data_IF_192254630078
#
_entry.id   IF_192254630078
#
_cell.length_a   1.000
_cell.length_b   1.000
_cell.length_c   1.000
_cell.angle_alpha   90.00
_cell.angle_beta   90.00
_cell.angle_gamma   90.00
#
_symmetry.space_group_name_H-M   'P 1'
#
loop_
_entity.id
_entity.type
_entity.pdbx_description
1 polymer ?
#
# COMPACT_ATOMS: atom_id res chain seq x y z
N UNK A 1 -0.08 19.01 -3.83
CA UNK A 1 0.58 18.85 -3.03
C UNK A 1 0.39 19.06 -1.39
N UNK A 2 0.15 19.75 -1.50
CA UNK A 2 -0.10 20.77 0.10
C UNK A 2 -1.48 20.16 0.79
N UNK A 3 -2.17 19.39 -0.39
CA UNK A 3 -3.97 18.64 0.41
C UNK A 3 -3.31 17.45 0.80
N UNK A 4 -2.21 16.63 0.78
CA UNK A 4 -2.10 15.24 1.21
C UNK A 4 -1.26 15.48 2.34
N UNK A 5 -0.31 16.73 2.64
CA UNK A 5 0.19 16.43 4.17
C UNK A 5 -0.58 16.82 4.60
N UNK A 6 -2.12 18.11 4.52
CA UNK A 6 -3.02 18.11 5.80
C UNK A 6 -3.87 16.56 6.16
N UNK A 7 -3.99 15.85 5.36
CA UNK A 7 -4.36 14.35 5.62
C UNK A 7 -3.87 13.66 6.63
N UNK A 8 -2.72 13.86 6.33
CA UNK A 8 -1.66 12.98 7.39
C UNK A 8 -1.98 13.52 8.33
N UNK A 9 -1.48 14.88 8.99
CA UNK A 9 -1.57 15.32 10.12
C UNK A 9 -3.04 15.14 11.13
N UNK A 10 -4.36 15.33 10.10
CA UNK A 10 -5.91 15.08 10.83
C UNK A 10 -5.42 13.71 11.54
N UNK A 11 -5.44 12.56 11.05
CA UNK A 11 -5.49 11.52 11.49
C UNK A 11 -4.06 10.92 12.62
N UNK A 12 -2.99 11.50 12.52
CA UNK A 12 -2.03 11.26 13.65
C UNK A 12 -2.61 12.17 14.91
N UNK A 13 -3.73 13.09 14.94
CA UNK A 13 -4.23 13.26 16.21
C UNK A 13 -5.47 12.06 16.95
N UNK A 14 -6.04 11.89 16.18
CA UNK A 14 -7.37 10.86 16.38
C UNK A 14 -7.25 9.53 17.50
N UNK A 15 -5.64 9.20 16.58
CA UNK A 15 -4.77 7.89 17.55
C UNK A 15 -4.70 7.84 18.81
N UNK A 16 -4.75 9.10 19.71
CA UNK A 16 -4.62 9.43 21.33
C UNK A 16 -5.42 10.27 22.05
N UNK A 17 -6.94 10.01 21.68
CA UNK A 17 -7.81 10.39 22.44
C UNK A 17 -9.36 9.80 22.11
N UNK A 18 -9.99 8.62 22.54
CA UNK A 18 -11.70 8.76 22.69
C UNK A 18 -11.25 6.86 22.94
N UNK A 19 -11.29 6.75 24.27
CA UNK A 19 -12.08 5.16 24.87
C UNK A 19 -12.20 5.74 26.17
N UNK A 20 -11.85 6.52 26.90
CA UNK A 20 -11.44 6.36 28.59
C UNK A 20 -12.66 7.22 29.00
N UNK A 21 -13.20 7.57 28.21
CA UNK A 21 -14.15 9.21 28.59
C UNK A 21 -15.52 9.10 28.06
N UNK A 22 -16.09 7.79 27.84
CA UNK A 22 -17.41 7.35 27.14
C UNK A 22 -18.07 6.97 28.22
N UNK A 23 -17.52 5.82 29.24
CA UNK A 23 -18.37 5.39 30.88
C UNK A 23 -18.63 6.58 32.11
N UNK A 24 -17.67 7.41 32.07
CA UNK A 24 -18.13 8.53 33.05
C UNK A 24 -19.14 8.86 33.24
N UNK A 25 -19.82 9.08 32.02
CA UNK A 25 -21.12 9.70 31.99
C UNK A 25 -22.71 9.38 32.56
N UNK A 26 -22.67 7.88 32.50
CA UNK A 26 -23.35 7.09 32.97
C UNK A 26 -24.21 6.71 34.56
N UNK A 27 -23.26 7.07 35.12
CA UNK A 27 -23.29 6.38 36.89
C UNK A 27 -23.74 7.09 37.76
N UNK A 28 -24.18 7.95 37.73
CA UNK A 28 -25.63 8.65 39.06
C UNK A 28 -27.09 7.94 39.35
N UNK A 29 -27.16 7.55 40.42
CA UNK A 29 -28.16 7.44 40.99
C UNK A 29 -28.32 5.47 40.99
N UNK A 30 -28.32 5.13 42.37
CA UNK A 30 -29.38 4.14 42.71
C UNK A 30 -29.19 2.37 42.68
N UNK A 31 -28.68 2.08 43.43
CA UNK A 31 -29.23 0.43 44.12
C UNK A 31 -29.39 -0.32 42.65
N UNK A 32 -28.86 -1.40 42.55
CA UNK A 32 -28.39 -2.70 42.17
C UNK A 32 -27.79 -3.49 42.52
N UNK A 33 -28.00 -4.73 43.17
CA UNK A 33 -26.63 -5.67 43.18
C UNK A 33 -26.01 -6.12 42.12
N UNK A 34 -24.69 -5.70 41.91
CA UNK A 34 -24.03 -6.12 40.30
C UNK A 34 -23.75 -7.65 41.04
N UNK A 35 -24.13 -8.64 40.54
CA UNK A 35 -24.33 -10.45 40.63
C UNK A 35 -22.83 -9.85 39.61
N UNK A 36 -21.59 -10.55 40.48
CA UNK A 36 -20.35 -10.95 39.70
C UNK A 36 -20.53 -12.03 38.94
N UNK A 37 -20.34 -11.44 37.74
CA UNK A 37 -20.56 -12.67 36.24
C UNK A 37 -19.30 -12.70 36.22
N UNK A 38 -19.05 -14.32 36.65
CA UNK A 38 -17.79 -15.24 36.57
C UNK A 38 -17.26 -14.68 35.22
N UNK A 39 -16.18 -14.00 35.35
CA UNK A 39 -15.06 -13.20 33.91
C UNK A 39 -15.20 -14.30 33.17
N UNK A 40 -16.07 -13.91 31.83
CA UNK A 40 -16.35 -15.00 30.69
C UNK A 40 -14.34 -13.93 29.91
N UNK A 41 -13.19 -14.80 30.08
CA UNK A 41 -12.56 -15.26 29.13
C UNK A 41 -12.75 -14.47 27.68
N UNK A 42 -12.17 -12.78 27.75
CA UNK A 42 -12.19 -12.28 26.91
C UNK A 42 -10.98 -12.83 25.48
N UNK A 43 -12.23 -13.26 24.84
CA UNK A 43 -11.43 -13.35 23.28
C UNK A 43 -11.07 -12.24 22.80
N UNK A 44 -9.90 -11.26 22.27
CA UNK A 44 -9.82 -10.28 21.99
C UNK A 44 -9.84 -10.42 20.36
N UNK A 45 -10.94 -10.10 19.28
CA UNK A 45 -10.71 -9.44 18.19
C UNK A 45 -11.14 -8.07 17.68
N UNK A 46 -10.35 -7.58 16.64
CA UNK A 46 -10.20 -6.03 16.53
C UNK A 46 -10.57 -5.98 14.94
N UNK A 47 -11.31 -4.74 15.00
CA UNK A 47 -11.31 -4.32 13.35
C UNK A 47 -9.93 -3.38 13.43
N UNK A 48 -8.92 -3.30 12.41
CA UNK A 48 -7.98 -2.10 12.62
C UNK A 48 -7.77 -1.65 10.95
N UNK A 49 -7.59 -0.10 11.16
CA UNK A 49 -6.74 -0.10 9.93
C UNK A 49 -6.11 0.47 9.59
N UNK A 50 -5.57 0.37 8.44
CA UNK A 50 -3.92 0.43 8.01
C UNK A 50 -3.49 1.64 6.92
N UNK A 51 -2.83 2.24 7.22
CA UNK A 51 -2.14 2.85 6.40
C UNK A 51 -0.76 2.89 5.65
N UNK A 52 -0.37 2.67 4.55
CA UNK A 52 1.21 2.46 4.20
C UNK A 52 1.56 4.04 3.13
N UNK A 53 2.94 4.01 3.07
CA UNK A 53 3.25 4.94 1.89
C UNK A 53 4.47 4.62 2.09
N UNK A 54 5.33 4.22 0.67
CA UNK A 54 6.81 4.14 0.92
C UNK A 54 7.32 4.31 -0.74
N UNK A 55 8.42 3.63 -1.03
CA UNK A 55 8.95 3.76 -2.99
C UNK A 55 9.61 2.70 -3.39
N UNK A 56 8.99 2.13 -4.19
CA UNK A 56 9.00 0.70 -5.06
C UNK A 56 9.92 0.97 -5.74
N UNK A 57 11.40 -0.27 -5.80
CA UNK A 57 12.13 -0.37 -6.73
C UNK A 57 11.68 -1.19 -7.87
N UNK A 58 11.73 -1.00 -8.85
CA UNK A 58 11.54 -2.33 -9.80
C UNK A 58 13.17 -3.11 -10.09
N UNK A 59 12.77 -4.51 -10.06
CA UNK A 59 13.97 -5.47 -10.05
C UNK A 59 13.90 -6.19 -11.18
N UNK A 60 15.26 -6.91 -11.93
CA UNK A 60 14.92 -7.63 -12.97
C UNK A 60 14.94 -6.77 -14.42
N UNK A 61 15.41 -6.00 -14.79
CA UNK A 61 15.03 -4.92 -15.79
C UNK A 61 15.79 -5.21 -16.83
N UNK A 62 15.34 -5.06 -18.20
CA UNK A 62 16.59 -4.92 -18.99
C UNK A 62 16.96 -3.59 -18.98
N UNK A 63 18.52 -3.05 -19.57
CA UNK A 63 19.04 -1.93 -19.68
C UNK A 63 18.31 -0.92 -20.34
N UNK A 64 18.05 -1.15 -21.13
CA UNK A 64 17.20 -0.36 -21.59
C UNK A 64 16.25 0.44 -20.76
N UNK A 65 15.72 -0.20 -20.12
CA UNK A 65 14.72 0.44 -18.97
C UNK A 65 15.47 1.36 -18.07
N UNK A 66 15.15 2.66 -18.36
CA UNK A 66 15.77 3.96 -17.17
C UNK A 66 14.65 4.56 -16.31
N UNK A 67 14.48 3.40 -15.52
CA UNK A 67 13.42 3.43 -14.19
C UNK A 67 14.06 4.55 -13.23
N UNK A 68 13.59 4.98 -12.52
CA UNK A 68 14.21 6.16 -11.12
C UNK A 68 12.93 5.75 -9.75
N UNK A 69 13.85 4.83 -9.10
CA UNK A 69 13.48 4.87 -8.04
C UNK A 69 12.46 5.68 -7.03
N UNK A 70 13.01 7.22 -6.95
CA UNK A 70 12.48 7.86 -6.10
C UNK A 70 11.10 8.78 -6.63
N UNK A 71 10.75 8.08 -7.59
CA UNK A 71 9.61 9.13 -8.62
C UNK A 71 8.60 7.89 -8.56
N UNK A 72 8.93 6.59 -8.24
CA UNK A 72 8.28 5.05 -8.22
C UNK A 72 7.57 5.06 -6.60
N UNK A 73 5.94 5.16 -6.32
CA UNK A 73 5.42 5.74 -4.88
C UNK A 73 4.72 4.53 -4.74
N UNK A 74 4.31 4.25 -3.45
CA UNK A 74 3.62 3.14 -3.03
C UNK A 74 2.50 3.59 -1.68
N UNK A 75 1.45 3.66 -2.30
CA UNK A 75 0.33 3.96 -1.00
C UNK A 75 -0.97 2.85 -0.93
N UNK A 76 -0.52 2.91 0.43
CA UNK A 76 -1.77 1.69 0.63
C UNK A 76 -2.74 2.14 2.04
N UNK A 77 -3.90 2.14 1.61
CA UNK A 77 -4.80 1.72 2.53
C UNK A 77 -5.44 0.34 3.24
N UNK A 78 -5.83 0.10 3.82
CA UNK A 78 -6.93 -1.19 4.45
C UNK A 78 -7.36 -1.16 5.63
N UNK A 79 -8.43 -2.21 5.80
CA UNK A 79 -8.97 -2.31 6.93
C UNK A 79 -8.51 -4.24 7.06
N UNK A 80 -8.56 -4.94 8.26
CA UNK A 80 -8.31 -6.00 8.57
C UNK A 80 -9.15 -6.64 9.92
N UNK A 81 -9.58 -7.84 9.97
CA UNK A 81 -10.14 -8.41 10.76
C UNK A 81 -8.77 -9.38 11.56
N UNK A 82 -8.78 -8.70 13.37
CA UNK A 82 -7.11 -9.38 13.68
C UNK A 82 -7.82 -10.52 14.83
N UNK A 83 -7.54 -11.18 14.64
CA UNK A 83 -7.87 -12.56 15.64
C UNK A 83 -6.89 -13.14 16.55
N UNK A 84 -6.38 -12.70 18.09
CA UNK A 84 -5.60 -13.04 18.43
C UNK A 84 -6.53 -14.24 19.82
N UNK A 85 -5.98 -15.13 19.96
CA UNK A 85 -5.99 -16.59 20.83
C UNK A 85 -5.37 -15.70 21.97
N UNK A 86 -6.44 -16.32 23.38
CA UNK A 86 -6.44 -15.90 24.79
C UNK A 86 -5.02 -16.21 25.40
N UNK A 87 -4.40 -15.60 25.74
CA UNK A 87 -2.76 -15.67 26.03
C UNK A 87 -1.94 -15.94 25.48
N UNK A 88 -2.03 -15.36 24.20
CA UNK A 88 -1.18 -15.62 22.83
C UNK A 88 -0.47 -14.59 22.52
N UNK A 89 0.16 -14.28 21.93
CA UNK A 89 0.92 -13.21 21.62
C UNK A 89 1.16 -13.11 19.66
N UNK A 90 0.43 -13.95 19.05
CA UNK A 90 0.12 -14.57 18.16
C UNK A 90 -0.84 -14.02 17.37
N UNK A 91 -1.40 -12.59 16.17
CA UNK A 91 -2.41 -12.01 15.85
C UNK A 91 -2.57 -13.03 14.76
N UNK A 92 -3.70 -13.01 14.06
CA UNK A 92 -3.69 -13.66 12.63
C UNK A 92 -4.87 -12.88 12.03
N UNK A 93 -4.63 -12.20 10.73
CA UNK A 93 -5.41 -11.16 10.07
C UNK A 93 -5.48 -11.35 8.84
N UNK A 94 -6.81 -11.26 8.34
CA UNK A 94 -7.40 -10.76 6.84
C UNK A 94 -8.16 -9.95 6.23
N UNK A 95 -7.78 -9.18 5.70
CA UNK A 95 -8.41 -8.06 5.41
C UNK A 95 -9.04 -7.50 3.65
N UNK A 96 -8.91 -6.45 3.83
CA UNK A 96 -9.03 -5.44 2.18
C UNK A 96 -8.24 -4.54 2.26
N UNK A 97 -7.52 -4.32 0.99
CA UNK A 97 -6.88 -3.04 0.58
C UNK A 97 -7.27 -2.21 -0.18
N UNK A 98 -6.64 -1.01 -0.46
CA UNK A 98 -6.77 -0.29 -1.85
C UNK A 98 -5.10 0.10 -1.95
N UNK A 99 -4.33 -0.53 -2.94
CA UNK A 99 -2.32 0.04 -2.98
C UNK A 99 -2.27 0.75 -4.60
N UNK A 100 -1.97 1.62 -4.29
CA UNK A 100 -1.48 2.46 -5.55
C UNK A 100 0.03 2.48 -5.62
N UNK A 101 0.39 2.30 -6.68
CA UNK A 101 2.05 2.44 -7.38
C UNK A 101 1.85 2.92 -8.55
N UNK A 102 2.93 3.64 -8.22
CA UNK A 102 3.32 4.38 -9.69
C UNK A 102 5.05 3.99 -9.82
N UNK A 103 5.37 3.91 -11.01
CA UNK A 103 6.71 3.41 -11.76
C UNK A 103 6.67 4.77 -12.80
N UNK A 104 8.04 5.49 -12.49
CA UNK A 104 8.41 6.35 -13.03
C UNK A 104 9.40 5.96 -13.99
N UNK A 105 9.98 6.71 -15.31
CA UNK A 105 11.30 6.26 -15.72
C UNK A 105 11.66 8.04 -15.41
N UNK A 106 13.12 7.86 -16.25
CA UNK A 106 13.97 8.84 -16.48
C UNK A 106 13.40 9.89 -17.77
N UNK A 107 13.38 10.58 -17.67
CA UNK A 107 12.94 12.08 -18.86
C UNK A 107 13.24 12.55 -19.59
N UNK A 108 14.22 10.96 -20.31
CA UNK A 108 14.04 10.65 -21.90
C UNK A 108 13.09 9.63 -22.49
N UNK A 109 12.47 9.16 -21.93
CA UNK A 109 11.46 7.88 -22.35
C UNK A 109 10.27 7.61 -21.88
N UNK A 110 9.16 7.76 -22.19
CA UNK A 110 7.67 7.47 -22.41
C UNK A 110 7.58 5.80 -22.14
N UNK A 111 6.27 5.30 -22.01
CA UNK A 111 5.32 4.03 -22.22
C UNK A 111 4.84 4.84 -23.41
N UNK A 112 4.97 3.91 -24.86
CA UNK A 112 4.27 3.81 -25.99
C UNK A 112 3.33 2.62 -25.27
N UNK A 113 1.96 2.38 -25.98
CA UNK A 113 1.18 1.22 -26.84
C UNK A 113 1.14 0.81 -28.18
N UNK A 114 1.76 0.33 -28.61
CA UNK A 114 1.81 -0.73 -29.66
C UNK A 114 0.07 -1.03 -29.97
N UNK A 115 -0.37 -0.79 -31.69
CA UNK A 115 -0.93 -1.20 -32.01
C UNK A 115 -1.61 -2.67 -31.80
N UNK A 116 -0.81 -3.66 -31.16
CA UNK A 116 -1.23 -4.66 -30.85
C UNK A 116 -1.12 -4.96 -29.51
N UNK A 117 -1.66 -3.72 -28.48
CA UNK A 117 -1.29 -3.55 -27.16
C UNK A 117 -0.20 -4.13 -26.47
N UNK A 118 1.04 -3.97 -26.93
CA UNK A 118 2.19 -3.92 -26.48
C UNK A 118 2.64 -2.86 -26.05
N UNK A 119 3.23 -2.65 -24.51
CA UNK A 119 3.49 -1.32 -23.80
C UNK A 119 5.15 -1.89 -24.37
N UNK A 120 5.54 -0.60 -25.19
CA UNK A 120 7.28 -0.56 -25.25
C UNK A 120 7.69 0.95 -25.15
N UNK A 121 8.95 1.32 -24.25
CA UNK A 121 9.55 2.05 -24.45
C UNK A 121 10.33 2.82 -25.18
N UNK A 122 9.63 4.15 -25.66
CA UNK A 122 10.04 4.96 -26.63
C UNK A 122 10.79 6.09 -26.10
N UNK A 123 12.07 6.89 -26.81
CA UNK A 123 12.21 8.25 -27.03
C UNK A 123 11.16 9.27 -26.99
N UNK A 124 10.90 10.50 -26.79
CA UNK A 124 10.36 11.92 -26.90
C UNK A 124 10.78 12.10 -27.38
N UNK A 125 10.04 12.87 -28.68
CA UNK A 125 9.91 13.03 -29.74
C UNK A 125 11.21 14.56 -29.82
N UNK A 126 12.25 14.85 -30.47
CA UNK A 126 12.95 15.99 -30.80
C UNK A 126 12.29 17.30 -30.40
N UNK A 127 12.28 18.40 -29.50
CA UNK A 127 12.34 19.76 -29.17
C UNK A 127 11.18 19.51 -28.27
N UNK A 128 10.90 18.14 -27.39
CA UNK A 128 10.07 18.46 -26.70
C UNK A 128 10.38 18.78 -25.33
N UNK A 129 9.41 19.35 -24.61
CA UNK A 129 9.88 19.76 -22.96
C UNK A 129 9.00 19.05 -21.87
N UNK A 130 9.37 19.27 -21.16
CA UNK A 130 8.34 19.08 -19.32
C UNK A 130 7.70 17.27 -19.43
N UNK A 131 9.04 16.36 -19.45
CA UNK A 131 8.76 15.56 -19.99
C UNK A 131 8.83 14.42 -18.45
N UNK A 132 7.12 13.46 -19.25
CA UNK A 132 7.04 13.09 -17.44
C UNK A 132 6.52 11.21 -18.17
N UNK A 133 6.67 10.25 -18.33
CA UNK A 133 6.07 9.09 -17.84
C UNK A 133 5.80 8.22 -17.20
N UNK A 134 4.41 7.80 -16.85
CA UNK A 134 4.58 7.13 -15.46
C UNK A 134 3.57 5.54 -15.86
N UNK A 135 3.77 4.67 -15.11
CA UNK A 135 2.96 3.37 -14.98
C UNK A 135 2.19 4.02 -13.52
N UNK A 136 0.42 3.76 -13.92
CA UNK A 136 0.07 3.52 -12.20
C UNK A 136 -0.66 2.59 -12.51
N UNK A 137 -0.44 1.18 -11.27
CA UNK A 137 -1.01 0.04 -11.21
C UNK A 137 -1.59 0.72 -9.35
N UNK A 138 -3.41 0.06 -9.92
CA UNK A 138 -4.28 0.36 -8.89
C UNK A 138 -4.39 -1.20 -8.25
N UNK A 139 -4.50 -1.61 -7.24
CA UNK A 139 -4.38 -2.80 -6.98
C UNK A 139 -5.94 -2.90 -6.01
N UNK A 140 -7.04 -3.99 -5.78
CA UNK A 140 -7.78 -4.27 -4.57
C UNK A 140 -6.97 -5.42 -4.11
N UNK A 141 -6.41 -5.27 -2.59
CA UNK A 141 -5.85 -6.32 -2.27
C UNK A 141 -6.72 -7.18 -1.06
N UNK A 142 -6.29 -8.23 -0.96
CA UNK A 142 -6.30 -9.26 0.27
C UNK A 142 -4.79 -9.79 0.70
N UNK A 143 -4.72 -8.80 2.15
CA UNK A 143 -3.92 -9.22 3.00
C UNK A 143 -4.09 -10.27 4.00
N UNK A 144 -3.24 -11.46 4.11
CA UNK A 144 -3.24 -12.48 4.86
C UNK A 144 -2.13 -12.32 6.05
N UNK A 145 -2.34 -11.80 7.09
CA UNK A 145 -0.72 -11.65 7.57
C UNK A 145 -0.91 -12.79 8.83
N UNK A 146 0.33 -12.91 9.29
CA UNK A 146 0.44 -13.30 10.92
C UNK A 146 1.21 -12.38 11.89
N UNK A 147 1.33 -12.10 12.87
CA UNK A 147 2.07 -10.93 13.36
C UNK A 147 2.41 -11.78 14.61
N UNK A 148 3.46 -12.20 15.06
CA UNK A 148 4.10 -12.04 16.38
C UNK A 148 4.45 -11.01 17.14
N UNK A 149 4.04 -10.55 18.63
CA UNK A 149 4.44 -9.35 19.34
C UNK A 149 5.30 -10.04 20.41
N UNK A 150 5.80 -9.15 20.56
CA UNK A 150 7.12 -9.53 21.97
C UNK A 150 8.07 -8.17 22.61
N UNK A 151 7.94 -8.60 23.91
CA UNK A 151 9.20 -7.94 24.53
C UNK A 151 7.94 -7.16 25.33
N UNK A 152 8.96 -6.61 26.84
CA UNK A 152 7.88 -6.43 27.68
C UNK A 152 6.68 -5.25 27.64
N UNK A 153 5.32 -5.95 27.59
CA UNK A 153 4.25 -4.92 27.26
C UNK A 153 3.64 -4.75 25.81
N UNK A 154 4.53 -6.39 24.80
CA UNK A 154 4.45 -6.35 23.49
C UNK A 154 4.29 -4.80 22.99
N UNK A 155 5.25 -4.01 22.92
CA UNK A 155 5.65 -2.66 22.30
C UNK A 155 6.41 -3.00 21.09
N UNK A 156 6.76 -4.75 20.81
CA UNK A 156 6.72 -4.78 19.39
C UNK A 156 6.35 -6.10 18.69
N UNK A 157 6.31 -5.51 17.59
CA UNK A 157 5.44 -6.53 16.22
C UNK A 157 6.51 -6.59 15.33
N UNK A 158 6.08 -8.54 14.96
CA UNK A 158 6.83 -8.56 13.62
C UNK A 158 5.68 -9.31 12.83
N UNK A 159 5.02 -8.49 11.70
CA UNK A 159 3.83 -9.24 10.81
C UNK A 159 4.80 -9.60 9.43
N UNK A 160 3.91 -11.00 9.28
CA UNK A 160 4.24 -11.35 7.63
C UNK A 160 3.24 -12.18 7.39
N UNK A 161 2.86 -12.10 6.17
CA UNK A 161 2.29 -12.92 4.95
C UNK A 161 2.03 -12.11 3.48
N UNK A 162 1.28 -12.85 2.87
CA UNK A 162 1.33 -12.91 1.43
C UNK A 162 -0.21 -11.80 1.40
N UNK A 163 0.03 -11.15 0.43
CA UNK A 163 -1.23 -10.13 -0.16
C UNK A 163 -1.50 -10.57 -1.91
N UNK A 164 -2.90 -11.29 -1.89
CA UNK A 164 -3.37 -11.44 -3.22
C UNK A 164 -3.96 -10.11 -3.67
N UNK A 165 -3.08 -9.34 -4.43
CA UNK A 165 -3.50 -8.12 -5.52
C UNK A 165 -4.50 -7.98 -6.55
N UNK A 166 -5.10 -7.80 -6.78
CA UNK A 166 -6.11 -7.61 -8.48
C UNK A 166 -5.95 -6.36 -8.84
N UNK A 167 -4.89 -6.75 -9.91
CA UNK A 167 -4.36 -5.24 -10.65
C UNK A 167 -5.07 -4.48 -11.81
N UNK A 168 -5.06 -3.33 -11.68
CA UNK A 168 -5.86 -2.85 -13.01
C UNK A 168 -4.55 -1.63 -13.16
N UNK A 169 -4.14 -1.09 -14.39
CA UNK A 169 -3.12 -0.42 -14.62
C UNK A 169 -3.59 0.48 -15.89
N UNK A 170 -2.67 1.63 -15.72
CA UNK A 170 -2.79 3.07 -16.98
C UNK A 170 -1.58 3.35 -16.92
N UNK A 171 -1.18 3.95 -18.13
CA UNK A 171 0.05 4.95 -18.08
C UNK A 171 -0.29 6.04 -18.38
N UNK A 172 0.18 7.09 -17.80
CA UNK A 172 0.10 8.54 -18.16
C UNK A 172 1.59 9.10 -18.12
N UNK A 173 1.86 9.74 -19.96
CA UNK A 173 2.35 10.54 -19.93
C UNK A 173 2.18 11.94 -20.48
N UNK A 174 3.03 12.88 -19.87
CA UNK A 174 2.91 14.44 -19.86
C UNK A 174 4.24 14.91 -20.78
N UNK A 175 3.99 15.57 -21.80
CA UNK A 175 5.02 16.14 -22.12
C UNK A 175 4.59 18.09 -22.90
N UNK A 176 5.23 18.47 -23.43
CA UNK A 176 5.25 20.02 -23.88
C UNK A 176 5.71 19.84 -25.31
N UNK A 177 5.16 20.36 -26.46
CA UNK A 177 5.78 20.45 -27.68
C UNK A 177 5.15 22.17 -27.96
N UNK A 178 6.74 22.92 -27.95
CA UNK A 178 6.28 23.60 -28.35
C UNK A 178 5.56 24.87 -27.17
N UNK A 179 4.54 25.61 -27.35
CA UNK A 179 3.97 25.72 -26.04
C UNK A 179 1.96 25.18 -25.68
N UNK A 180 1.98 24.12 -26.49
CA UNK A 180 1.19 23.12 -26.29
C UNK A 180 1.61 21.59 -25.20
N UNK A 181 0.69 21.79 -24.19
CA UNK A 181 0.62 20.78 -23.11
C UNK A 181 -0.06 19.85 -23.58
N UNK A 182 0.41 18.06 -23.43
CA UNK A 182 -0.14 17.45 -23.81
C UNK A 182 -0.36 16.14 -23.13
N UNK A 183 -1.45 15.80 -22.60
CA UNK A 183 -1.28 15.25 -21.04
C UNK A 183 -2.14 13.67 -21.75
N UNK A 184 -1.62 12.62 -22.08
CA UNK A 184 -2.00 11.52 -22.41
C UNK A 184 -1.79 10.26 -21.60
N UNK A 185 -3.38 9.35 -21.35
CA UNK A 185 -3.61 8.98 -20.33
C UNK A 185 -4.23 7.29 -21.12
N UNK A 186 -3.67 6.36 -21.00
CA UNK A 186 -3.66 5.09 -21.66
C UNK A 186 -4.19 3.85 -20.71
N UNK A 187 -5.49 3.53 -21.15
CA UNK A 187 -6.09 2.15 -20.10
C UNK A 187 -5.64 0.80 -20.81
N UNK A 188 -5.92 0.07 -19.82
CA UNK A 188 -6.15 -1.62 -20.63
C UNK A 188 -4.58 -1.56 -21.52
N UNK A 189 -3.49 -1.55 -20.17
CA UNK A 189 -2.08 -1.74 -20.76
C UNK A 189 -1.94 -2.95 -20.40
N UNK A 190 -2.75 -4.21 -20.47
CA UNK A 190 -2.10 -5.54 -20.09
C UNK A 190 -1.34 -5.99 -18.93
N UNK A 191 -2.31 -5.38 -17.59
CA UNK A 191 -1.28 -5.31 -16.66
C UNK A 191 -1.83 -6.96 -16.28
N UNK A 192 -1.23 -7.57 -15.33
CA UNK A 192 -1.72 -8.65 -14.37
C UNK A 192 -2.28 -8.58 -13.62
N UNK A 193 -3.39 -9.48 -13.96
CA UNK A 193 -4.88 -9.21 -13.44
C UNK A 193 -4.78 -9.54 -12.10
N UNK A 194 -4.42 -10.71 -11.37
CA UNK A 194 -4.21 -11.41 -10.05
C UNK A 194 -2.51 -11.72 -10.25
N UNK A 195 -1.79 -10.81 -8.46
CA UNK A 195 -0.52 -11.35 -8.32
C UNK A 195 -0.46 -11.47 -7.15
N UNK A 196 0.29 -12.13 -5.92
CA UNK A 196 0.47 -12.46 -4.92
C UNK A 196 1.90 -11.76 -4.73
N UNK A 197 1.60 -10.85 -3.24
CA UNK A 197 2.96 -10.19 -3.11
C UNK A 197 3.44 -10.60 -1.92
N UNK A 198 4.12 -10.38 -1.25
CA UNK A 198 4.78 -10.84 0.24
C UNK A 198 5.31 -9.72 0.55
N UNK A 199 5.05 -9.39 2.47
CA UNK A 199 4.84 -8.40 2.68
C UNK A 199 5.09 -8.80 4.44
N UNK A 200 6.78 -8.30 4.93
CA UNK A 200 6.84 -8.29 6.25
C UNK A 200 6.69 -6.79 7.23
N UNK A 201 6.49 -6.30 7.98
CA UNK A 201 6.46 -5.39 8.92
C UNK A 201 6.87 -5.54 9.79
N UNK A 202 7.56 -4.47 10.39
CA UNK A 202 8.48 -4.60 11.64
C UNK A 202 7.64 -2.97 12.78
N UNK A 203 7.16 -3.52 13.51
CA UNK A 203 6.35 -2.24 14.65
C UNK A 203 7.01 -2.39 15.62
N UNK A 204 7.36 -0.61 16.21
CA UNK A 204 7.86 -0.46 17.51
C UNK A 204 7.07 0.30 18.04
N UNK A 205 6.62 1.01 18.97
CA UNK A 205 6.14 2.24 19.55
C UNK A 205 5.39 2.71 18.47
N UNK A 206 4.41 2.24 18.11
CA UNK A 206 3.25 2.82 17.11
C UNK A 206 3.91 2.73 15.56
N UNK A 207 5.64 2.79 15.54
CA UNK A 207 6.15 2.96 13.82
C UNK A 207 5.96 1.95 13.51
N UNK A 208 6.01 1.24 12.48
CA UNK A 208 6.00 0.78 11.55
C UNK A 208 6.42 0.70 10.37
N UNK A 209 7.75 0.20 9.51
CA UNK A 209 8.18 -0.17 8.97
C UNK A 209 8.31 -1.63 7.68
N UNK A 210 7.78 -1.38 6.71
CA UNK A 210 7.25 -2.74 6.16
C UNK A 210 8.35 -2.61 4.61
N UNK A 211 8.46 -4.23 4.10
CA UNK A 211 8.83 -4.50 2.96
C UNK A 211 8.27 -5.40 2.77
N UNK A 212 8.23 -4.74 1.24
CA UNK A 212 6.97 -5.83 0.27
C UNK A 212 7.71 -5.98 -0.85
N UNK A 213 7.70 -7.44 -1.42
CA UNK A 213 8.36 -8.23 -2.52
C UNK A 213 7.07 -8.84 -3.04
N UNK A 214 6.79 -8.46 -4.65
CA UNK A 214 5.94 -8.63 -5.43
C UNK A 214 7.08 -9.41 -6.85
N UNK A 215 6.86 -11.19 -6.78
CA UNK A 215 7.36 -11.40 -7.59
C UNK A 215 6.96 -11.46 -8.91
N UNK A 216 5.84 -11.48 -8.98
CA UNK A 216 5.47 -11.45 -10.29
C UNK A 216 5.32 -10.29 -11.03
N UNK A 217 5.84 -10.35 -12.44
CA UNK A 217 5.58 -9.21 -13.45
C UNK A 217 4.37 -8.14 -13.77
N UNK A 218 4.77 -6.90 -13.31
CA UNK A 218 4.02 -5.96 -13.33
C UNK A 218 2.43 -6.11 -14.72
N UNK A 219 3.24 -6.98 -15.97
CA UNK A 219 2.72 -7.04 -17.15
C UNK A 219 2.24 -8.53 -17.63
N UNK A 220 1.76 -8.80 -18.29
CA UNK A 220 1.39 -10.20 -18.73
C UNK A 220 2.58 -10.03 -19.53
N UNK A 221 3.22 -11.69 -20.17
CA UNK A 221 4.69 -12.09 -20.54
C UNK A 221 4.28 -11.51 -22.08
N UNK A 222 3.38 -10.82 -22.41
CA UNK A 222 3.37 -10.92 -23.98
C UNK A 222 3.00 -9.10 -24.19
N UNK A 223 2.59 -8.74 -22.96
CA UNK A 223 1.94 -7.14 -22.55
C UNK A 223 2.79 -5.91 -22.36
N UNK A 224 4.59 -6.19 -22.35
CA UNK A 224 5.27 -5.06 -21.90
C UNK A 224 6.62 -5.74 -21.00
N UNK A 225 6.96 -5.16 -20.56
CA UNK A 225 8.21 -5.20 -19.78
C UNK A 225 8.28 -5.67 -18.54
N UNK A 226 9.23 -6.84 -18.64
CA UNK A 226 9.10 -7.86 -17.57
C UNK A 226 10.08 -7.55 -16.40
N UNK A 227 9.49 -6.59 -15.39
CA UNK A 227 9.65 -6.24 -13.92
C UNK A 227 8.89 -7.36 -12.90
N UNK A 228 9.92 -6.89 -11.94
CA UNK A 228 9.31 -7.24 -10.42
C UNK A 228 9.25 -6.07 -9.49
N UNK A 229 8.66 -5.96 -8.65
CA UNK A 229 8.79 -4.99 -7.74
C UNK A 229 9.59 -5.42 -6.02
N UNK A 230 10.11 -4.46 -5.41
CA UNK A 230 10.32 -4.43 -4.37
C UNK A 230 9.82 -3.33 -3.74
N UNK A 231 9.01 -2.86 -2.35
CA UNK A 231 8.64 -1.84 -1.97
C UNK A 231 9.08 -1.59 -0.30
N UNK A 232 9.47 -0.32 0.02
CA UNK A 232 9.74 0.20 1.50
C UNK A 232 9.23 1.11 1.82
N UNK A 233 8.59 1.33 3.21
CA UNK A 233 8.45 2.66 3.81
C UNK A 233 7.92 2.38 5.18
N UNK A 234 7.28 3.37 5.39
CA UNK A 234 6.15 3.37 6.62
C UNK A 234 4.63 2.66 6.77
N UNK A 235 4.62 2.39 7.74
CA UNK A 235 3.38 1.74 7.58
C UNK A 235 2.60 2.10 9.47
N UNK A 236 1.65 1.79 9.18
CA UNK A 236 0.80 2.64 10.16
C UNK A 236 -0.55 1.68 10.81
#
# INVERSE_FOLDING_TARGET
>A
MKKIFLFIALFVGMSSYGADKLETLLGSDGLIPVEQKKDSVKKESALSLHFGAGVSFPLNLDADYSFVPMRSLEFMFGLSYDYTPKDRLQTYSVGIAGIWRNFGLHSGQYFGKTDDGYVDVASFPEGTTSRASRIHVYSFAIPLMFTQKFGHKSHYSFSFGPIVCFNSGSINSHYTIGDTDYNASTRHIGTRPVTVDIMGVFRAYGFGLYCKYSPMSVFKSDRGPKFQSLSFGLYF
#
